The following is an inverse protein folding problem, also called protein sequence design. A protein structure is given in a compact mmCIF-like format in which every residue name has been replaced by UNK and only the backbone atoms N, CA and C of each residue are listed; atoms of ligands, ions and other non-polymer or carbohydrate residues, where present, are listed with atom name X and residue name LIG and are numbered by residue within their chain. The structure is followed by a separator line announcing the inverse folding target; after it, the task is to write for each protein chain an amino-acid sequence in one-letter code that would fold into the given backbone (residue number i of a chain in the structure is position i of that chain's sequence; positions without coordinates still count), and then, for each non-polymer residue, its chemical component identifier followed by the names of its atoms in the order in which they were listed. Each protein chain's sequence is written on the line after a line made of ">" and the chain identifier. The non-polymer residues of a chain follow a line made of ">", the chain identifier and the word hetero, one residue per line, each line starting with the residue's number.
data_IF_709821837283
#
_entry.id   IF_709821837283
#
_cell.length_a   1.000
_cell.length_b   1.000
_cell.length_c   1.000
_cell.angle_alpha   90.00
_cell.angle_beta   90.00
_cell.angle_gamma   90.00
#
_symmetry.space_group_name_H-M   'P 1'
#
loop_
_entity.id
_entity.type
_entity.pdbx_description
1 polymer ?
#
# COMPACT_ATOMS: atom_id res chain seq x y z
N UNK A 1 -11.76 -3.88 12.12
CA UNK A 1 -10.13 -3.41 13.59
C UNK A 1 -9.09 -3.50 13.10
N UNK A 2 -8.15 -2.09 13.39
CA UNK A 2 -6.50 -2.07 12.64
C UNK A 2 -5.91 -2.35 14.14
N UNK A 3 -5.07 -3.46 13.94
CA UNK A 3 -3.86 -3.92 15.30
C UNK A 3 -2.71 -3.64 14.59
N UNK A 4 -1.65 -3.81 15.53
CA UNK A 4 -0.32 -3.39 15.15
C UNK A 4 0.46 -4.60 15.11
N UNK A 5 0.17 -5.66 15.31
CA UNK A 5 0.71 -7.12 15.24
C UNK A 5 -0.07 -7.65 14.01
N UNK A 6 0.90 -8.24 13.88
CA UNK A 6 0.56 -9.44 12.27
C UNK A 6 -0.28 -10.29 12.85
N UNK A 7 -1.21 -10.65 11.46
CA UNK A 7 -2.07 -12.01 11.89
C UNK A 7 -1.59 -13.16 11.97
N UNK A 8 -1.28 -14.12 13.13
CA UNK A 8 -1.15 -15.35 13.24
C UNK A 8 -1.43 -16.40 12.16
N UNK A 9 -2.29 -16.22 11.81
CA UNK A 9 -2.51 -17.13 10.49
C UNK A 9 -2.37 -17.19 8.59
N UNK A 10 -1.43 -15.76 8.98
CA UNK A 10 -1.20 -15.38 7.48
C UNK A 10 0.33 -15.23 7.48
N UNK A 11 1.20 -15.57 8.38
CA UNK A 11 2.24 -15.62 8.28
C UNK A 11 3.38 -16.10 7.25
N UNK A 12 3.30 -17.33 6.40
CA UNK A 12 3.38 -17.20 5.17
C UNK A 12 3.57 -15.58 4.28
N UNK A 13 2.50 -14.86 4.46
CA UNK A 13 2.37 -13.71 4.01
C UNK A 13 3.21 -12.67 4.58
N UNK A 14 3.69 -12.98 5.88
CA UNK A 14 4.40 -11.86 6.70
C UNK A 14 5.74 -11.31 5.91
N UNK A 15 6.49 -11.81 5.44
CA UNK A 15 7.65 -11.24 4.76
C UNK A 15 7.04 -10.03 3.95
N UNK A 16 6.45 -10.64 2.79
CA UNK A 16 5.90 -9.58 1.86
C UNK A 16 5.04 -8.38 2.61
N UNK A 17 3.89 -8.90 3.76
CA UNK A 17 2.99 -7.65 3.98
C UNK A 17 3.47 -6.62 5.13
N UNK A 18 5.13 -7.31 5.53
CA UNK A 18 5.58 -6.33 6.76
C UNK A 18 6.69 -5.62 6.23
N UNK A 19 7.17 -5.69 4.46
CA UNK A 19 8.47 -4.91 3.87
C UNK A 19 7.99 -3.76 3.66
N UNK A 20 8.98 -2.70 4.28
CA UNK A 20 9.34 -1.03 4.32
C UNK A 20 8.94 -0.90 3.17
N UNK A 21 8.99 -1.43 1.33
CA UNK A 21 8.80 -1.25 -0.08
C UNK A 21 8.00 -2.27 -0.31
N UNK A 22 6.55 -2.51 -0.52
CA UNK A 22 6.13 -3.57 -1.07
C UNK A 22 6.44 -3.20 -2.30
N UNK A 23 6.63 -2.39 -3.26
CA UNK A 23 6.75 -2.18 -4.90
C UNK A 23 8.53 -2.61 -4.98
N UNK A 24 8.71 -2.75 -4.45
CA UNK A 24 10.27 -3.64 -4.06
C UNK A 24 10.52 -5.28 -4.14
N UNK A 25 9.37 -5.57 -3.27
CA UNK A 25 9.36 -6.92 -2.87
C UNK A 25 8.51 -7.33 -3.97
N UNK A 26 7.43 -6.72 -4.53
CA UNK A 26 6.82 -7.40 -5.61
C UNK A 26 7.35 -7.11 -6.77
N UNK A 27 8.18 -6.73 -7.08
CA UNK A 27 9.54 -6.79 -8.30
C UNK A 27 10.24 -7.59 -8.07
N UNK A 28 10.30 -7.86 -7.12
CA UNK A 28 11.41 -9.65 -6.84
C UNK A 28 10.71 -10.46 -6.89
N UNK A 29 9.27 -10.74 -7.61
CA UNK A 29 9.20 -12.25 -7.12
C UNK A 29 8.23 -12.04 -8.52
N UNK A 30 8.19 -10.74 -9.68
CA UNK A 30 6.70 -11.32 -10.86
C UNK A 30 7.33 -10.06 -11.78
N UNK A 31 6.62 -10.06 -12.74
CA UNK A 31 6.39 -8.90 -13.37
C UNK A 31 5.28 -7.58 -13.26
N UNK A 32 6.22 -6.75 -12.20
CA UNK A 32 5.43 -5.93 -11.55
C UNK A 32 4.34 -4.97 -12.66
N UNK A 33 3.11 -4.29 -12.15
CA UNK A 33 2.89 -3.15 -13.10
C UNK A 33 1.46 -2.43 -12.25
N UNK A 34 1.41 -1.36 -12.32
CA UNK A 34 0.57 -0.43 -12.05
C UNK A 34 -0.46 0.15 -12.96
N UNK A 35 -2.09 0.19 -12.60
CA UNK A 35 -3.03 0.75 -13.33
C UNK A 35 -3.50 1.40 -12.12
N UNK A 36 -3.78 3.08 -12.87
CA UNK A 36 -4.56 4.18 -12.11
C UNK A 36 -5.67 3.65 -12.39
N UNK A 37 -6.95 3.68 -11.42
CA UNK A 37 -8.26 3.79 -11.26
C UNK A 37 -9.21 4.35 -11.27
N UNK A 38 -8.40 5.47 -10.32
CA UNK A 38 -8.89 6.56 -9.76
C UNK A 38 -7.82 7.61 -9.38
N UNK A 39 -8.02 8.89 -9.59
CA UNK A 39 -7.39 10.24 -9.27
C UNK A 39 -7.90 11.57 -9.30
N UNK A 40 -7.96 11.84 -7.83
CA UNK A 40 -9.02 13.28 -7.70
C UNK A 40 -9.79 13.30 -6.13
N UNK A 41 -10.34 14.22 -6.29
CA UNK A 41 -11.24 14.52 -5.01
C UNK A 41 -12.05 12.91 -5.27
N UNK A 42 -12.35 13.37 -3.70
CA UNK A 42 -13.07 11.90 -3.34
C UNK A 42 -14.01 11.76 -1.68
N UNK A 43 -14.80 11.68 -1.65
CA UNK A 43 -15.14 11.00 -0.24
C UNK A 43 -15.67 9.84 0.00
N UNK A 44 -15.08 8.97 -1.14
CA UNK A 44 -14.96 7.18 -0.69
C UNK A 44 -13.48 7.22 -0.07
N UNK A 45 -13.75 6.99 1.25
CA UNK A 45 -12.41 7.21 2.12
C UNK A 45 -12.32 5.74 2.94
N UNK A 46 -12.33 4.38 2.02
CA UNK A 46 -12.48 3.36 2.74
C UNK A 46 -11.80 2.76 3.64
N UNK A 47 -11.65 2.43 4.70
CA UNK A 47 -10.96 2.32 5.99
C UNK A 47 -9.85 3.28 6.50
N UNK A 48 -10.47 4.18 6.41
CA UNK A 48 -9.83 5.63 7.23
C UNK A 48 -10.86 6.68 8.00
N UNK A 49 -11.96 5.84 8.60
CA UNK A 49 -13.06 6.57 8.93
C UNK A 49 -12.60 7.07 10.65
N UNK A 50 -11.88 6.15 10.76
CA UNK A 50 -11.53 5.99 12.30
C UNK A 50 -9.94 7.36 12.42
N UNK A 51 -10.11 8.09 12.07
CA UNK A 51 -8.74 8.93 11.52
C UNK A 51 -9.01 10.27 11.91
N UNK A 52 -10.81 10.56 11.70
CA UNK A 52 -11.51 11.96 11.79
C UNK A 52 -10.76 12.34 10.35
N UNK A 53 -10.78 12.43 9.66
CA UNK A 53 -10.18 13.12 8.35
C UNK A 53 -11.44 13.58 7.85
N UNK A 54 -11.49 15.13 6.48
CA UNK A 54 -12.20 15.99 6.04
C UNK A 54 -13.18 14.36 5.24
N UNK A 55 -13.68 15.64 4.73
CA UNK A 55 -15.11 14.15 4.21
C UNK A 55 -14.41 14.10 2.56
N UNK A 56 -13.68 15.12 2.09
CA UNK A 56 -13.44 15.39 0.64
C UNK A 56 -11.60 15.28 0.71
N UNK A 57 -11.13 13.99 0.08
CA UNK A 57 -9.65 14.74 0.31
C UNK A 57 -9.30 14.45 -1.31
N UNK A 58 -8.54 14.27 -1.33
CA UNK A 58 -7.56 13.98 -2.97
C UNK A 58 -6.97 12.77 -2.69
N UNK A 59 -7.46 12.12 -3.69
CA UNK A 59 -6.96 10.18 -3.74
C UNK A 59 -6.19 9.50 -4.85
N UNK A 60 -5.97 8.59 -5.10
CA UNK A 60 -5.54 7.95 -6.07
C UNK A 60 -5.60 6.35 -5.24
N UNK A 61 -6.35 5.95 -6.53
CA UNK A 61 -6.49 4.06 -6.20
C UNK A 61 -5.99 3.61 -7.37
N UNK A 62 -5.30 2.71 -7.21
CA UNK A 62 -4.60 1.54 -8.09
C UNK A 62 -4.79 0.19 -7.68
N UNK A 63 -4.65 -0.43 -8.60
CA UNK A 63 -4.44 -2.37 -8.81
C UNK A 63 -2.77 -2.57 -9.25
N UNK A 64 -2.21 -3.03 -8.11
CA UNK A 64 -1.04 -3.48 -8.65
C UNK A 64 -1.38 -5.10 -9.08
N UNK A 65 -0.28 -5.27 -9.99
CA UNK A 65 -0.45 -6.83 -10.83
C UNK A 65 0.72 -7.59 -10.36
N UNK A 66 0.92 -8.71 -10.93
CA UNK A 66 2.05 -9.62 -10.81
C UNK A 66 1.83 -10.59 -12.33
N UNK A 67 2.76 -10.49 -13.23
CA UNK A 67 2.19 -11.29 -14.25
C UNK A 67 1.18 -11.12 -15.10
N UNK A 68 0.43 -9.81 -14.83
CA UNK A 68 -1.38 -9.32 -15.06
C UNK A 68 -2.00 -10.02 -14.60
N UNK A 69 -1.67 -10.53 -12.99
CA UNK A 69 -2.62 -10.96 -12.14
C UNK A 69 -3.14 -10.09 -11.09
N UNK A 70 -4.06 -9.34 -11.21
CA UNK A 70 -4.40 -8.49 -10.13
C UNK A 70 -3.96 -9.25 -8.52
N UNK A 71 -3.43 -8.64 -7.78
CA UNK A 71 -2.51 -8.67 -6.04
C UNK A 71 -3.15 -8.20 -5.13
N UNK A 72 -3.00 -6.34 -5.35
CA UNK A 72 -3.17 -5.89 -4.37
C UNK A 72 -4.07 -4.51 -4.78
N UNK A 73 -5.18 -3.88 -3.99
CA UNK A 73 -5.75 -2.91 -4.12
C UNK A 73 -5.22 -1.84 -3.33
N UNK A 74 -5.13 -0.55 -3.97
CA UNK A 74 -4.53 0.56 -2.84
C UNK A 74 -5.11 1.69 -3.33
N UNK A 75 -5.37 2.66 -1.90
CA UNK A 75 -5.50 3.58 -1.91
C UNK A 75 -4.92 5.07 -1.09
N UNK A 76 -4.52 5.84 -2.26
CA UNK A 76 -3.31 7.02 -1.27
C UNK A 76 -4.21 8.25 -1.23
N UNK A 77 -4.23 8.89 -0.17
CA UNK A 77 -5.02 10.18 -0.07
C UNK A 77 -4.12 11.16 1.13
N UNK A 78 -4.57 12.01 0.52
CA UNK A 78 -4.68 13.33 1.49
C UNK A 78 -4.88 14.85 0.90
N UNK A 79 -4.88 15.71 1.90
CA UNK A 79 -5.60 16.39 1.88
C UNK A 79 -5.57 17.59 0.11
N UNK A 80 -6.95 18.00 -0.19
CA UNK A 80 -6.84 18.53 -1.15
C UNK A 80 -6.30 19.51 -1.09
N UNK A 81 -5.34 20.27 -0.02
CA UNK A 81 -4.24 21.46 -0.09
C UNK A 81 -2.79 20.93 -0.35
N UNK A 82 -3.12 19.64 -0.14
CA UNK A 82 -1.52 19.22 0.54
C UNK A 82 -0.21 19.10 -1.22
N UNK A 83 0.68 19.21 -0.46
CA UNK A 83 1.66 19.02 -1.83
C UNK A 83 1.99 17.67 -2.30
N UNK A 84 1.68 16.90 -1.15
CA UNK A 84 1.34 15.26 -1.91
C UNK A 84 0.44 15.06 -3.02
N UNK A 85 -0.22 15.98 -3.17
CA UNK A 85 -1.19 15.89 -4.57
C UNK A 85 -0.37 15.86 -5.89
N UNK A 86 0.99 16.32 -5.80
CA UNK A 86 1.98 16.62 -7.42
C UNK A 86 2.84 15.22 -6.76
N UNK A 87 2.61 14.54 -6.18
CA UNK A 87 3.13 13.57 -6.07
C UNK A 87 2.59 12.06 -6.42
N UNK A 88 1.14 12.22 -6.18
CA UNK A 88 0.40 11.30 -6.13
C UNK A 88 -0.62 11.61 -7.49
N UNK A 89 0.18 12.50 -8.95
CA UNK A 89 -0.03 12.60 -9.94
C UNK A 89 1.24 11.81 -10.72
N UNK A 90 1.39 10.64 -10.27
CA UNK A 90 2.41 9.86 -11.03
C UNK A 90 2.40 8.90 -12.17
N UNK A 91 1.61 9.37 -12.24
CA UNK A 91 0.57 8.55 -13.38
C UNK A 91 1.15 6.34 -13.51
N UNK A 92 1.63 6.04 -14.17
CA UNK A 92 2.25 4.51 -14.19
C UNK A 92 3.24 4.40 -13.18
N UNK A 93 4.19 5.35 -12.73
CA UNK A 93 4.97 5.02 -11.43
C UNK A 93 5.00 4.45 -10.38
N UNK A 94 5.46 3.54 -9.64
CA UNK A 94 5.14 3.08 -8.59
C UNK A 94 5.12 3.90 -7.56
N UNK A 95 4.04 4.67 -6.25
CA UNK A 95 4.44 5.26 -5.57
C UNK A 95 5.64 4.92 -4.28
N UNK A 96 5.14 3.65 -4.34
CA UNK A 96 6.78 2.89 -3.62
C UNK A 96 7.83 3.43 -4.01
N UNK A 97 7.99 3.60 -5.27
CA UNK A 97 9.44 4.13 -5.71
C UNK A 97 9.21 5.21 -5.35
N UNK A 98 8.61 6.15 -5.41
CA UNK A 98 8.92 7.36 -4.74
C UNK A 98 9.45 7.38 -3.50
N UNK A 99 8.07 6.92 -2.52
CA UNK A 99 7.82 7.45 -1.39
C UNK A 99 9.58 6.44 -0.82
N UNK A 100 10.31 5.61 -1.40
CA UNK A 100 11.25 4.82 -0.84
C UNK A 100 12.74 5.08 -1.48
N UNK A 101 12.65 6.21 -2.70
CA UNK A 101 13.87 6.62 -3.07
C UNK A 101 14.83 7.78 -2.69
N UNK A 102 14.57 7.82 -1.26
CA UNK A 102 15.16 8.42 -0.47
C UNK A 102 15.59 10.46 -0.78
N UNK A 103 14.49 10.98 -2.39
CA UNK A 103 14.22 11.99 -2.43
C UNK A 103 13.46 12.56 -1.77
N UNK A 104 12.46 12.36 -0.85
CA UNK A 104 12.14 13.02 -0.10
C UNK A 104 12.21 12.67 1.35
N UNK A 105 12.36 13.74 2.12
CA UNK A 105 12.74 13.82 3.63
C UNK A 105 11.22 13.48 4.28
N UNK A 106 11.21 11.73 4.54
CA UNK A 106 9.50 11.18 5.40
C UNK A 106 9.92 10.67 6.22
N UNK A 107 9.19 10.56 7.69
CA UNK A 107 8.77 9.57 8.53
C UNK A 107 7.47 8.79 8.16
N UNK A 108 7.25 7.49 8.67
CA UNK A 108 6.32 6.49 8.32
C UNK A 108 5.82 6.01 10.00
N UNK A 109 4.56 6.14 9.66
CA UNK A 109 4.00 5.55 11.04
C UNK A 109 4.35 4.39 11.02
N UNK A 110 3.93 3.36 11.63
CA UNK A 110 3.60 1.64 12.71
C UNK A 110 2.97 1.43 11.38
N UNK A 111 2.98 0.31 11.26
CA UNK A 111 2.49 -0.26 9.95
C UNK A 111 0.99 -1.25 11.24
N UNK A 112 -0.06 -0.85 10.30
CA UNK A 112 -1.43 -1.53 11.05
C UNK A 112 -1.92 -2.72 9.70
N UNK A 113 -2.71 -3.02 10.71
CA UNK A 113 -2.92 -4.97 10.09
C UNK A 113 -4.69 -5.03 10.20
N UNK A 114 -5.28 -5.46 9.20
CA UNK A 114 -6.71 -5.61 9.56
C UNK A 114 -6.61 -6.83 8.68
N UNK A 115 -7.85 -7.41 8.72
CA UNK A 115 -8.95 -8.87 7.94
C UNK A 115 -10.45 -8.49 7.46
N UNK A 116 -9.96 -7.71 6.76
CA UNK A 116 -11.45 -7.41 6.37
C UNK A 116 -11.98 -8.50 5.18
N UNK A 117 -13.54 -8.86 5.26
CA UNK A 117 -14.33 -10.16 4.59
C UNK A 117 -14.10 -10.45 3.48
N UNK A 118 -13.67 -9.28 2.78
CA UNK A 118 -13.15 -9.10 1.41
C UNK A 118 -12.10 -9.17 0.77
N UNK A 119 -11.19 -9.17 1.55
CA UNK A 119 -9.70 -9.61 0.94
C UNK A 119 -9.04 -9.90 2.08
N UNK A 120 -7.99 -10.92 1.69
CA UNK A 120 -6.96 -11.69 2.53
C UNK A 120 -6.27 -11.33 4.02
N UNK A 121 -5.88 -9.73 3.23
CA UNK A 121 -5.58 -8.88 4.13
C UNK A 121 -5.66 -7.08 4.25
N UNK A 122 -5.13 -6.34 5.06
CA UNK A 122 -5.50 -4.72 4.62
C UNK A 122 -4.21 -4.54 5.94
N UNK A 123 -3.60 -3.63 5.15
CA UNK A 123 -2.39 -2.94 6.15
C UNK A 123 -2.71 -1.96 5.56
N UNK A 124 -2.35 -0.60 6.41
CA UNK A 124 -2.10 0.59 6.47
C UNK A 124 -1.00 1.44 7.09
N UNK A 125 -0.95 2.59 6.79
CA UNK A 125 0.15 3.56 7.31
C UNK A 125 0.23 5.03 6.80
N UNK A 126 0.73 5.53 7.53
CA UNK A 126 0.55 7.38 6.90
C UNK A 126 2.30 7.46 6.60
N UNK A 127 3.12 8.57 5.88
CA UNK A 127 3.45 9.05 5.57
C UNK A 127 3.66 10.58 6.18
N UNK A 128 4.87 10.69 6.92
CA UNK A 128 4.25 12.60 7.28
C UNK A 128 5.61 13.00 6.67
N UNK A 129 5.38 14.24 5.97
CA UNK A 129 6.54 15.07 5.24
C UNK A 129 6.79 16.25 5.42
N UNK A 130 7.16 16.66 6.33
CA UNK A 130 7.59 18.21 6.91
C UNK A 130 6.15 18.37 7.74
N UNK A 131 5.31 17.91 8.10
CA UNK A 131 4.00 18.04 8.80
C UNK A 131 2.36 17.48 7.68
N UNK A 132 2.62 17.62 6.21
CA UNK A 132 2.25 17.11 5.51
C UNK A 132 1.93 15.51 5.49
N UNK A 133 0.53 15.14 5.78
CA UNK A 133 0.29 13.51 6.20
C UNK A 133 -0.15 13.12 4.52
N UNK A 134 0.52 11.77 4.32
CA UNK A 134 -0.11 10.85 2.98
C UNK A 134 -0.74 9.71 3.66
N UNK A 135 -1.73 9.58 3.61
CA UNK A 135 -2.50 8.08 4.28
C UNK A 135 -2.58 7.15 3.25
N UNK A 136 -2.43 5.76 3.28
CA UNK A 136 -1.91 4.63 2.71
C UNK A 136 -2.64 3.76 3.04
N UNK A 137 -3.75 2.66 2.31
CA UNK A 137 -3.89 1.35 2.55
C UNK A 137 -4.07 0.11 1.27
N UNK A 138 -3.48 -0.74 1.37
CA UNK A 138 -3.03 -1.69 0.75
C UNK A 138 -3.78 -2.69 1.07
N UNK A 139 -4.60 -3.49 0.28
CA UNK A 139 -5.69 -4.87 0.00
C UNK A 139 -5.19 -6.05 -0.26
N UNK A 140 -4.62 -6.87 0.41
CA UNK A 140 -3.85 -8.40 -0.34
C UNK A 140 -5.20 -9.20 -1.21
N UNK A 141 -5.48 -9.21 -2.11
CA UNK A 141 -5.83 -10.55 -2.92
C UNK A 141 -5.46 -12.35 -2.71
N UNK A 142 -6.34 -12.91 -2.52
CA UNK A 142 -6.02 -13.87 -2.42
C UNK A 142 -5.02 -14.81 -3.19
N UNK A 143 -5.34 -14.31 -4.26
CA UNK A 143 -3.82 -13.94 -6.15
C UNK A 143 -2.81 -13.79 -5.76
N UNK A 144 -2.22 -13.42 -4.20
CA UNK A 144 -0.91 -12.83 -4.28
C UNK A 144 -0.17 -14.36 -3.40
N UNK A 145 -1.07 -15.26 -2.82
CA UNK A 145 -0.31 -16.09 -2.23
C UNK A 145 0.22 -17.38 -3.42
N UNK A 146 0.34 -17.64 -4.31
CA UNK A 146 1.45 -18.27 -5.05
C UNK A 146 2.42 -17.74 -5.22
N UNK A 147 2.51 -16.07 -5.27
CA UNK A 147 3.88 -15.43 -4.93
C UNK A 147 4.43 -15.02 -3.79
N UNK A 148 3.64 -15.49 -2.33
CA UNK A 148 4.56 -15.23 -1.58
C UNK A 148 5.48 -16.52 -1.28
N UNK A 149 5.25 -17.54 -1.64
CA UNK A 149 5.86 -18.59 -1.16
C UNK A 149 7.07 -18.98 -2.13
N UNK A 150 7.21 -18.19 -3.13
CA UNK A 150 8.78 -17.55 -3.72
C UNK A 150 9.65 -16.78 -2.87
N UNK A 151 9.23 -15.75 -2.18
CA UNK A 151 9.46 -15.02 -1.35
C UNK A 151 10.62 -15.96 -0.10
N UNK A 152 9.50 -17.08 0.41
CA UNK A 152 9.57 -17.39 1.26
C UNK A 152 10.97 -18.83 0.98
N UNK A 153 10.99 -19.56 -0.13
CA UNK A 153 12.06 -20.22 -1.00
C UNK A 153 13.28 -19.68 -1.24
N UNK A 154 13.42 -18.09 -1.38
CA UNK A 154 14.39 -17.40 -1.67
C UNK A 154 14.86 -17.31 -0.25
N UNK A 155 14.39 -17.43 1.11
CA UNK A 155 15.11 -16.79 2.44
C UNK A 155 15.80 -18.96 3.22
N UNK A 156 15.27 -19.10 2.72
CA UNK A 156 15.85 -20.68 2.79
C UNK A 156 17.25 -21.36 2.18
N UNK A 157 17.51 -20.42 0.99
CA UNK A 157 18.71 -20.53 -0.11
C UNK A 157 19.87 -20.11 0.76
N UNK A 158 19.44 -19.25 1.67
CA UNK A 158 20.69 -18.52 2.23
C UNK A 158 21.12 -19.42 3.74
#
# INVERSE_FOLDING_TARGET
>A
MWHTEFPANLTDLQPLATANSLTQTLQSVGQFSVEVMQLGQTSDLIDFYDLKLPEKMFSRRVVLSLNDIPVIHAQSVCLTSSRWQDVLNCGNTPLGQILFSGSLNLSRSALQFAQPSSYLLARRSWFDWQGDKLYLVEYFLETILPFSGSLKDSKHEI
#
